data_IF_280928739050
#
_entry.id   IF_280928739050
#
_cell.length_a   1.000
_cell.length_b   1.000
_cell.length_c   1.000
_cell.angle_alpha   90.00
_cell.angle_beta   90.00
_cell.angle_gamma   90.00
#
_symmetry.space_group_name_H-M   'P 1'
#
loop_
_entity.id
_entity.type
_entity.pdbx_description
1 polymer ?
#
# COMPACT_ATOMS: atom_id res chain seq x y z
N UNK A 1 -29.67 2.28 68.18
CA UNK A 1 -28.97 2.49 66.38
C UNK A 1 -29.45 1.13 65.11
N UNK A 2 -29.83 2.55 64.86
CA UNK A 2 -30.67 1.76 63.22
C UNK A 2 -29.01 1.39 62.43
N UNK A 3 -28.83 0.23 61.90
CA UNK A 3 -27.89 -0.44 61.64
C UNK A 3 -27.87 -0.29 60.11
N UNK A 4 -27.56 0.80 59.34
CA UNK A 4 -27.10 0.94 57.31
C UNK A 4 -27.52 -0.86 57.06
N UNK A 5 -28.38 -0.71 56.61
CA UNK A 5 -28.79 -2.15 56.10
C UNK A 5 -27.78 -2.13 54.51
N UNK A 6 -26.16 -2.60 54.49
CA UNK A 6 -25.60 -3.03 53.54
C UNK A 6 -26.60 -3.61 52.45
N UNK A 7 -26.31 -2.61 51.27
CA UNK A 7 -27.06 -3.00 50.30
C UNK A 7 -25.99 -3.80 49.23
N UNK A 8 -26.41 -5.01 49.60
CA UNK A 8 -25.12 -6.45 48.92
C UNK A 8 -25.02 -6.36 47.42
N UNK A 9 -24.35 -5.80 46.95
CA UNK A 9 -24.24 -5.33 45.30
C UNK A 9 -24.67 -6.75 44.60
N UNK A 10 -25.56 -6.60 43.57
CA UNK A 10 -25.46 -8.14 43.35
C UNK A 10 -24.12 -7.93 41.92
N UNK A 11 -23.72 -9.76 42.01
CA UNK A 11 -23.04 -9.81 40.83
C UNK A 11 -22.89 -9.28 39.49
N UNK A 12 -22.05 -8.70 38.59
CA UNK A 12 -22.11 -7.95 37.43
C UNK A 12 -22.41 -8.71 36.59
N UNK A 13 -22.47 -10.08 36.10
CA UNK A 13 -22.98 -11.02 35.53
C UNK A 13 -24.50 -11.00 35.39
N UNK A 14 -25.02 -11.25 36.54
CA UNK A 14 -26.37 -11.00 37.06
C UNK A 14 -27.45 -10.09 36.75
N UNK A 15 -26.91 -8.74 36.61
CA UNK A 15 -27.26 -7.30 35.84
C UNK A 15 -26.92 -7.73 34.55
N UNK A 16 -26.27 -7.78 33.97
CA UNK A 16 -25.62 -7.43 32.71
C UNK A 16 -25.67 -8.61 31.46
N UNK A 17 -25.48 -10.05 32.06
CA UNK A 17 -25.65 -11.29 31.35
C UNK A 17 -23.82 -11.75 30.94
N UNK A 18 -22.96 -10.73 31.36
CA UNK A 18 -21.89 -11.23 31.11
C UNK A 18 -20.54 -10.44 32.31
N UNK A 19 -19.75 -11.09 32.42
CA UNK A 19 -18.61 -10.79 33.07
C UNK A 19 -17.96 -9.60 32.50
N UNK A 20 -16.56 -8.63 32.81
CA UNK A 20 -16.01 -7.50 32.58
C UNK A 20 -14.89 -8.03 32.05
N UNK A 21 -14.43 -9.24 32.69
CA UNK A 21 -13.52 -10.21 31.36
C UNK A 21 -13.70 -10.26 30.13
N UNK A 22 -15.14 -10.49 29.91
CA UNK A 22 -15.61 -10.86 28.20
C UNK A 22 -16.11 -9.37 27.50
N UNK A 23 -16.11 -8.69 27.89
CA UNK A 23 -15.58 -7.72 27.59
C UNK A 23 -14.19 -7.34 26.70
N UNK A 24 -13.68 -7.68 28.41
CA UNK A 24 -11.82 -6.85 27.81
C UNK A 24 -11.79 -8.15 27.05
N UNK A 25 -11.89 -9.29 27.02
CA UNK A 25 -10.92 -10.49 26.03
C UNK A 25 -11.73 -10.17 24.60
N UNK A 26 -13.13 -9.73 24.07
CA UNK A 26 -13.41 -9.20 23.22
C UNK A 26 -12.97 -8.13 22.76
N UNK A 27 -12.84 -7.15 23.55
CA UNK A 27 -12.28 -5.69 23.20
C UNK A 27 -10.52 -5.96 22.85
N UNK A 28 -10.31 -6.80 23.39
CA UNK A 28 -8.58 -7.23 22.92
C UNK A 28 -8.64 -8.14 21.70
N UNK A 29 -9.22 -9.07 21.35
CA UNK A 29 -9.40 -9.66 20.13
C UNK A 29 -9.99 -8.64 18.91
N UNK A 30 -10.67 -7.69 19.12
CA UNK A 30 -11.47 -6.93 17.85
C UNK A 30 -9.67 -6.02 17.74
N UNK A 31 -9.12 -5.73 18.63
CA UNK A 31 -8.12 -4.60 18.49
C UNK A 31 -6.94 -5.02 18.19
N UNK A 32 -6.72 -6.37 17.83
CA UNK A 32 -5.61 -7.12 17.42
C UNK A 32 -6.19 -7.30 16.01
N UNK A 33 -7.71 -7.99 15.70
CA UNK A 33 -7.90 -7.79 14.51
C UNK A 33 -7.68 -6.75 13.48
N UNK A 34 -8.07 -5.28 14.47
CA UNK A 34 -8.14 -4.01 13.59
C UNK A 34 -6.30 -3.57 13.17
N UNK A 35 -5.65 -4.17 14.24
CA UNK A 35 -4.08 -3.79 13.64
C UNK A 35 -3.38 -4.18 13.09
N UNK A 36 -4.16 -5.55 12.52
CA UNK A 36 -3.47 -6.80 11.66
C UNK A 36 -4.07 -6.43 10.63
N UNK A 37 -5.09 -5.78 9.91
CA UNK A 37 -5.96 -5.14 9.25
C UNK A 37 -5.18 -3.45 8.93
N UNK A 38 -4.93 -2.83 9.55
CA UNK A 38 -3.81 -1.63 9.23
C UNK A 38 -2.49 -1.64 8.78
N UNK A 39 -1.67 -3.37 9.53
CA UNK A 39 -0.32 -3.30 9.02
C UNK A 39 -0.40 -3.84 7.65
N UNK A 40 -1.65 -4.57 7.12
CA UNK A 40 -2.12 -5.07 5.96
C UNK A 40 -2.16 -4.07 4.98
N UNK A 41 -2.91 -2.89 4.83
CA UNK A 41 -3.15 -2.02 3.84
C UNK A 41 -1.81 -0.94 4.55
N UNK A 42 -1.06 -0.94 5.15
CA UNK A 42 0.34 -0.05 5.62
C UNK A 42 1.31 -0.99 4.11
N UNK A 43 1.51 -2.67 4.09
CA UNK A 43 2.22 -2.87 3.59
C UNK A 43 2.09 -3.27 2.36
N UNK A 44 0.40 -3.40 1.65
CA UNK A 44 0.21 -3.38 0.54
C UNK A 44 0.63 -1.72 0.02
N UNK A 45 0.53 -0.62 0.68
CA UNK A 45 0.64 0.85 0.07
C UNK A 45 1.64 1.15 -0.03
N UNK A 46 3.20 0.60 0.85
CA UNK A 46 4.42 0.46 0.71
C UNK A 46 4.91 -0.63 -0.52
N UNK A 47 4.18 -1.61 -1.02
CA UNK A 47 4.84 -2.08 -2.11
C UNK A 47 4.55 -1.90 -2.92
N UNK A 48 2.95 -1.23 -3.51
CA UNK A 48 2.61 -0.53 -4.51
C UNK A 48 3.60 0.92 -5.00
N UNK A 49 3.66 1.60 -3.52
CA UNK A 49 5.11 2.21 -3.70
C UNK A 49 6.19 2.09 -4.25
N UNK A 50 6.78 1.02 -3.87
CA UNK A 50 7.58 0.40 -4.16
C UNK A 50 7.38 0.36 -6.32
N UNK A 51 6.59 -0.29 -6.55
CA UNK A 51 6.09 -0.85 -7.70
C UNK A 51 6.31 0.26 -8.79
N UNK A 52 5.23 1.40 -8.23
CA UNK A 52 5.23 3.00 -8.99
C UNK A 52 6.61 3.73 -9.18
N UNK A 53 7.24 3.59 -8.06
CA UNK A 53 9.15 4.17 -8.06
C UNK A 53 9.74 3.48 -9.22
N UNK A 54 9.78 1.70 -9.56
CA UNK A 54 10.84 0.98 -10.13
C UNK A 54 9.98 1.17 -11.41
N UNK A 55 9.11 1.42 -12.00
CA UNK A 55 7.94 1.98 -13.50
C UNK A 55 8.63 3.47 -13.65
N UNK A 56 8.29 4.11 -12.97
CA UNK A 56 8.73 5.23 -13.01
C UNK A 56 10.48 5.38 -13.60
N UNK A 57 10.83 4.91 -12.28
CA UNK A 57 12.52 5.05 -13.02
C UNK A 57 13.07 4.25 -14.30
N UNK A 58 12.19 3.36 -14.51
CA UNK A 58 12.26 2.37 -15.78
C UNK A 58 11.77 2.96 -17.00
N UNK A 59 10.71 3.90 -17.16
CA UNK A 59 10.29 4.73 -18.24
C UNK A 59 11.17 5.93 -17.99
N UNK A 60 11.72 6.65 -17.19
CA UNK A 60 12.69 8.28 -16.79
C UNK A 60 13.98 7.41 -17.99
N UNK A 61 14.59 6.04 -17.72
CA UNK A 61 15.69 5.66 -18.46
C UNK A 61 15.30 5.36 -19.76
N UNK A 62 14.14 4.54 -20.15
CA UNK A 62 13.98 4.79 -21.54
C UNK A 62 13.92 5.85 -22.50
N UNK A 63 13.06 6.95 -21.60
CA UNK A 63 13.28 8.64 -22.13
C UNK A 63 14.65 8.72 -22.14
N UNK A 64 15.08 8.82 -21.42
CA UNK A 64 16.49 9.21 -21.63
C UNK A 64 17.34 8.85 -22.91
N UNK A 65 17.10 7.87 -22.97
CA UNK A 65 17.62 6.60 -24.28
C UNK A 65 17.09 7.22 -25.64
N UNK A 66 16.11 7.09 -25.70
CA UNK A 66 14.90 7.75 -26.83
C UNK A 66 15.81 9.44 -26.89
N UNK A 67 16.10 9.97 -26.57
CA UNK A 67 16.45 11.12 -26.59
C UNK A 67 18.02 11.11 -27.11
N UNK A 68 18.59 10.36 -26.70
CA UNK A 68 20.18 10.21 -27.22
C UNK A 68 20.24 9.39 -28.35
N UNK A 69 19.25 8.86 -28.62
CA UNK A 69 19.08 8.19 -29.77
C UNK A 69 18.57 9.08 -31.29
N UNK A 70 17.25 9.75 -30.83
CA UNK A 70 17.19 10.66 -31.64
C UNK A 70 18.39 11.70 -31.90
N UNK A 71 19.05 12.07 -31.06
CA UNK A 71 20.31 13.18 -31.69
C UNK A 71 21.41 12.18 -32.53
N UNK A 72 21.83 11.48 -32.01
CA UNK A 72 22.70 11.03 -32.40
C UNK A 72 22.19 10.19 -34.11
N UNK A 73 20.73 10.12 -34.44
CA UNK A 73 20.25 10.35 -35.54
C UNK A 73 19.89 11.28 -36.96
N UNK A 74 19.63 12.21 -35.76
CA UNK A 74 19.71 13.45 -36.30
C UNK A 74 21.10 13.94 -36.79
N UNK A 75 22.12 13.59 -36.30
CA UNK A 75 23.43 14.26 -36.50
C UNK A 75 23.99 13.03 -37.46
N UNK A 76 23.20 12.68 -38.35
CA UNK A 76 23.60 11.91 -39.45
C UNK A 76 24.26 10.88 -39.25
N UNK A 77 24.21 9.79 -38.07
CA UNK A 77 25.05 8.75 -37.72
C UNK A 77 25.47 8.12 -38.92
N UNK A 78 26.59 7.12 -38.58
CA UNK A 78 26.67 5.85 -39.62
C UNK A 78 25.99 4.98 -39.84
N UNK A 79 24.82 4.76 -38.76
CA UNK A 79 24.44 3.59 -38.01
C UNK A 79 22.79 4.16 -37.77
N UNK A 80 21.81 3.22 -38.34
CA UNK A 80 20.49 3.20 -38.37
C UNK A 80 20.13 2.83 -37.48
N UNK A 81 19.59 3.54 -36.38
CA UNK A 81 18.80 2.90 -35.04
C UNK A 81 17.39 3.40 -34.81
N UNK A 82 16.91 3.35 -36.21
CA UNK A 82 15.52 3.53 -36.32
C UNK A 82 14.77 2.33 -35.74
N UNK A 83 15.22 1.28 -35.80
CA UNK A 83 14.48 0.16 -35.40
C UNK A 83 14.17 0.08 -33.88
N UNK A 84 15.42 0.10 -33.15
CA UNK A 84 15.48 0.23 -31.77
C UNK A 84 14.81 1.92 -31.11
N UNK A 85 14.83 2.47 -31.62
CA UNK A 85 13.93 3.94 -31.36
C UNK A 85 12.80 3.35 -31.55
N UNK A 86 12.05 2.89 -32.18
CA UNK A 86 10.89 2.62 -32.28
C UNK A 86 10.29 1.70 -31.47
N UNK A 87 11.15 0.31 -31.05
CA UNK A 87 10.81 -0.20 -29.90
C UNK A 87 11.00 -0.13 -28.90
N UNK A 88 11.61 1.31 -28.21
CA UNK A 88 11.97 1.92 -27.23
C UNK A 88 11.00 2.99 -26.42
N UNK A 89 10.48 3.38 -27.64
CA UNK A 89 9.00 4.15 -27.94
C UNK A 89 7.24 3.57 -27.22
N UNK A 90 8.01 1.87 -27.82
CA UNK A 90 6.68 1.12 -27.16
C UNK A 90 6.98 0.35 -26.06
N UNK A 91 8.32 0.54 -25.18
CA UNK A 91 8.17 -0.11 -24.11
C UNK A 91 8.24 0.84 -23.10
N UNK A 92 8.28 2.31 -24.21
CA UNK A 92 7.70 3.53 -23.27
C UNK A 92 6.59 3.63 -23.24
N UNK A 93 5.78 3.15 -23.62
CA UNK A 93 4.27 3.48 -23.59
C UNK A 93 3.82 2.09 -22.61
N UNK A 94 4.64 1.14 -22.75
CA UNK A 94 3.96 0.01 -22.00
C UNK A 94 4.34 0.18 -20.14
N UNK A 95 5.38 1.10 -20.30
CA UNK A 95 6.10 1.50 -18.98
C UNK A 95 5.29 2.80 -18.60
N UNK A 96 4.36 3.75 -19.36
CA UNK A 96 3.73 4.64 -18.78
C UNK A 96 2.31 4.06 -18.74
N UNK A 97 1.72 3.06 -19.18
CA UNK A 97 0.34 2.15 -18.85
C UNK A 97 0.35 2.11 -17.55
N UNK A 98 1.82 1.24 -16.96
CA UNK A 98 1.91 1.02 -15.78
C UNK A 98 2.10 1.98 -14.58
N UNK A 99 2.10 2.76 -14.74
CA UNK A 99 1.76 3.95 -14.46
C UNK A 99 0.69 4.77 -14.13
N UNK A 100 -0.44 4.71 -15.14
CA UNK A 100 -1.07 5.16 -14.99
C UNK A 100 -2.49 4.37 -14.41
N UNK A 101 -2.23 2.98 -14.09
CA UNK A 101 -3.36 1.93 -13.17
C UNK A 101 -3.36 2.38 -11.98
#
# INVERSE_FOLDING_TARGET
MEGSKKMMKRPIKEVYGSDASDGFNKGKAETVERYMALLRLSNEHRLSEIEWHQAASKANSIASQIELLEEIIKAKGKFDFTAELEKLKEELMEAMECLLM
#
